data_IF_348862865828
#
_entry.id   IF_348862865828
#
_cell.length_a   1.000
_cell.length_b   1.000
_cell.length_c   1.000
_cell.angle_alpha   90.00
_cell.angle_beta   90.00
_cell.angle_gamma   90.00
#
_symmetry.space_group_name_H-M   'P 1'
#
loop_
_entity.id
_entity.type
_entity.pdbx_description
1 polymer ?
#
# COMPACT_ATOMS: atom_id res chain seq x y z
N UNK A 1 44.30 -65.37 -54.61
CA UNK A 1 42.76 -65.17 -55.07
C UNK A 1 42.04 -64.02 -54.68
N UNK A 2 41.82 -63.17 -55.46
CA UNK A 2 41.39 -61.72 -55.90
C UNK A 2 40.00 -61.62 -54.68
N UNK A 3 40.36 -61.15 -53.72
CA UNK A 3 39.17 -60.45 -52.72
C UNK A 3 38.18 -59.70 -53.60
N UNK A 4 37.33 -59.88 -53.90
CA UNK A 4 36.73 -58.88 -54.32
C UNK A 4 35.86 -57.63 -53.31
N UNK A 5 35.92 -56.43 -52.62
CA UNK A 5 35.71 -55.31 -51.89
C UNK A 5 34.79 -54.68 -52.64
N UNK A 6 33.58 -54.68 -52.02
CA UNK A 6 32.53 -54.17 -52.40
C UNK A 6 31.74 -53.92 -50.96
N UNK A 7 32.13 -52.44 -50.49
CA UNK A 7 31.29 -51.59 -49.54
C UNK A 7 29.93 -51.50 -49.48
N UNK A 8 28.55 -52.00 -49.25
CA UNK A 8 27.24 -51.63 -49.36
C UNK A 8 26.38 -52.08 -48.01
N UNK A 9 25.90 -51.03 -47.85
CA UNK A 9 24.80 -50.52 -46.43
C UNK A 9 24.30 -51.82 -47.20
N UNK A 10 23.67 -53.36 -46.72
CA UNK A 10 22.57 -54.33 -46.76
C UNK A 10 21.25 -54.07 -46.82
N UNK A 11 21.11 -53.35 -45.34
CA UNK A 11 20.24 -53.31 -44.60
C UNK A 11 19.47 -52.03 -44.35
N UNK A 12 18.29 -52.08 -44.74
CA UNK A 12 17.30 -51.14 -44.03
C UNK A 12 17.11 -50.51 -42.94
N UNK A 13 16.97 -49.25 -42.07
CA UNK A 13 16.12 -49.15 -41.05
C UNK A 13 14.99 -50.02 -40.87
N UNK A 14 14.84 -50.47 -39.58
CA UNK A 14 13.70 -51.61 -39.42
C UNK A 14 13.64 -52.87 -39.86
N UNK A 15 14.58 -53.45 -40.48
CA UNK A 15 14.75 -54.92 -41.31
C UNK A 15 14.89 -55.57 -39.63
N UNK A 16 14.37 -57.19 -40.13
CA UNK A 16 14.26 -57.92 -39.11
C UNK A 16 15.28 -58.55 -39.40
N UNK A 17 16.09 -58.74 -38.23
CA UNK A 17 17.82 -59.89 -38.94
C UNK A 17 17.91 -60.61 -37.43
N UNK A 18 17.84 -61.78 -38.14
CA UNK A 18 18.42 -63.05 -37.09
C UNK A 18 20.50 -62.93 -37.03
N UNK A 19 20.78 -62.44 -36.38
CA UNK A 19 22.28 -62.53 -36.73
C UNK A 19 22.98 -63.85 -35.67
N UNK A 20 24.16 -64.70 -36.20
CA UNK A 20 25.19 -65.31 -35.37
C UNK A 20 26.12 -64.42 -35.30
N UNK A 21 26.64 -64.02 -33.99
CA UNK A 21 28.03 -63.60 -33.70
C UNK A 21 28.99 -64.17 -33.55
N UNK A 22 30.37 -64.00 -33.83
CA UNK A 22 31.05 -64.07 -33.41
C UNK A 22 32.66 -63.16 -32.99
N UNK A 23 32.94 -62.65 -31.99
CA UNK A 23 33.54 -61.74 -31.56
C UNK A 23 34.76 -62.30 -30.88
N UNK A 24 36.29 -62.22 -31.34
CA UNK A 24 37.42 -62.30 -30.85
C UNK A 24 38.39 -60.86 -30.61
N UNK A 25 39.07 -61.39 -29.38
CA UNK A 25 40.06 -60.42 -28.55
C UNK A 25 41.47 -60.29 -29.48
N UNK A 26 41.61 -59.66 -30.58
CA UNK A 26 42.69 -59.62 -30.80
C UNK A 26 44.52 -59.84 -30.05
N UNK A 27 44.26 -59.40 -28.74
CA UNK A 27 45.02 -59.27 -27.25
C UNK A 27 45.54 -60.48 -27.05
N UNK A 28 44.65 -61.70 -26.62
CA UNK A 28 44.94 -62.79 -25.98
C UNK A 28 44.77 -63.74 -26.83
N UNK A 29 45.32 -64.77 -27.48
CA UNK A 29 45.14 -65.77 -28.69
C UNK A 29 44.67 -66.45 -28.11
N UNK A 30 44.50 -66.98 -26.62
CA UNK A 30 43.67 -67.96 -25.87
C UNK A 30 41.98 -67.60 -24.80
N UNK A 31 41.47 -66.98 -25.23
CA UNK A 31 40.47 -66.35 -24.87
C UNK A 31 39.49 -66.94 -25.79
N UNK A 32 38.41 -67.36 -25.34
CA UNK A 32 37.67 -68.24 -25.74
C UNK A 32 37.11 -67.12 -27.14
N UNK A 33 36.10 -67.93 -28.22
CA UNK A 33 35.58 -66.78 -29.22
C UNK A 33 34.11 -66.99 -28.84
N UNK A 34 34.21 -66.06 -28.32
CA UNK A 34 32.49 -66.14 -27.63
C UNK A 34 31.41 -66.15 -28.89
N UNK A 35 30.65 -66.39 -29.27
CA UNK A 35 29.83 -67.11 -30.49
C UNK A 35 28.05 -67.32 -29.32
N UNK A 36 27.30 -66.08 -30.47
CA UNK A 36 25.96 -65.88 -29.34
C UNK A 36 25.02 -65.03 -30.98
N UNK A 37 23.61 -65.76 -30.47
CA UNK A 37 22.65 -65.33 -31.69
C UNK A 37 22.06 -63.75 -31.25
N UNK A 38 21.70 -63.09 -31.88
CA UNK A 38 20.93 -61.96 -31.45
C UNK A 38 19.68 -61.60 -32.70
N UNK A 39 18.90 -61.34 -32.21
CA UNK A 39 17.66 -61.44 -33.32
C UNK A 39 16.84 -59.59 -32.76
N UNK A 40 16.40 -59.42 -34.02
CA UNK A 40 15.93 -57.67 -33.67
C UNK A 40 15.58 -56.88 -35.30
N UNK A 41 14.83 -55.99 -34.87
CA UNK A 41 14.76 -54.66 -36.00
C UNK A 41 15.99 -54.00 -35.72
N UNK A 42 16.32 -53.53 -36.88
CA UNK A 42 17.54 -52.62 -36.90
C UNK A 42 17.23 -51.20 -36.59
N UNK A 43 18.15 -50.40 -35.59
CA UNK A 43 17.53 -49.10 -35.22
C UNK A 43 16.02 -48.94 -34.05
N UNK A 44 15.56 -50.19 -34.12
CA UNK A 44 14.57 -49.88 -32.85
C UNK A 44 14.57 -50.60 -32.12
N UNK A 45 15.29 -52.28 -31.74
CA UNK A 45 15.46 -52.94 -30.68
C UNK A 45 16.37 -54.29 -30.90
N UNK A 46 17.07 -53.91 -31.95
CA UNK A 46 18.48 -54.64 -31.61
C UNK A 46 19.19 -53.78 -31.19
N UNK A 47 19.75 -53.80 -29.61
CA UNK A 47 20.06 -52.54 -28.58
C UNK A 47 21.88 -53.11 -29.06
N UNK A 48 22.75 -53.50 -29.87
CA UNK A 48 23.91 -53.74 -29.64
C UNK A 48 24.44 -52.79 -30.77
N UNK A 49 25.20 -51.39 -30.26
CA UNK A 49 25.26 -50.22 -30.75
C UNK A 49 26.40 -51.17 -31.79
N UNK A 50 27.64 -51.83 -31.09
CA UNK A 50 28.39 -52.35 -31.78
C UNK A 50 27.94 -53.38 -33.09
N UNK A 51 27.04 -54.06 -32.82
CA UNK A 51 26.66 -54.79 -33.75
C UNK A 51 25.87 -54.36 -34.83
N UNK A 52 25.24 -53.28 -34.66
CA UNK A 52 24.96 -52.19 -35.42
C UNK A 52 26.00 -51.34 -36.17
N UNK A 53 26.54 -50.97 -35.76
CA UNK A 53 27.42 -50.24 -36.49
C UNK A 53 28.35 -51.06 -37.62
N UNK A 54 28.56 -52.39 -37.28
CA UNK A 54 28.95 -53.61 -37.92
C UNK A 54 28.39 -53.67 -39.39
N UNK A 55 26.67 -53.75 -38.94
CA UNK A 55 26.12 -53.84 -39.88
C UNK A 55 25.99 -53.11 -40.93
N UNK A 56 26.08 -51.67 -40.47
CA UNK A 56 26.69 -50.67 -41.17
C UNK A 56 28.01 -50.40 -42.15
N UNK A 57 29.00 -50.82 -41.26
CA UNK A 57 30.21 -50.26 -42.35
C UNK A 57 31.17 -51.76 -42.21
N UNK A 58 30.63 -52.76 -41.68
CA UNK A 58 31.62 -54.14 -41.62
C UNK A 58 31.78 -54.41 -43.64
N UNK A 59 33.32 -54.76 -43.59
CA UNK A 59 33.21 -55.47 -44.65
C UNK A 59 32.74 -56.70 -44.84
N UNK A 60 31.87 -56.78 -46.08
CA UNK A 60 31.88 -58.62 -46.51
C UNK A 60 33.12 -59.29 -47.25
N UNK A 61 32.71 -60.53 -46.66
CA UNK A 61 33.91 -61.70 -46.70
C UNK A 61 33.23 -63.19 -46.38
N UNK A 62 33.34 -63.60 -48.21
CA UNK A 62 32.81 -65.34 -47.93
C UNK A 62 33.66 -66.28 -47.84
N UNK A 63 33.14 -66.92 -46.63
CA UNK A 63 34.41 -68.53 -46.62
C UNK A 63 33.63 -69.84 -46.66
N UNK A 64 34.03 -70.44 -47.45
CA UNK A 64 33.24 -72.12 -47.85
C UNK A 64 31.66 -71.52 -48.08
N UNK A 65 31.19 -70.53 -49.12
CA UNK A 65 30.55 -70.27 -50.02
C UNK A 65 29.16 -69.51 -48.93
N UNK A 66 29.48 -69.48 -47.52
CA UNK A 66 28.80 -68.55 -46.88
C UNK A 66 29.43 -66.93 -47.13
N UNK A 67 28.29 -66.30 -46.39
CA UNK A 67 28.78 -64.38 -46.69
C UNK A 67 28.65 -64.39 -45.16
N UNK A 68 29.64 -63.43 -44.77
CA UNK A 68 29.72 -62.97 -43.71
C UNK A 68 30.44 -61.63 -43.48
N UNK A 69 29.73 -60.87 -42.69
CA UNK A 69 30.38 -59.21 -41.90
C UNK A 69 31.16 -59.49 -41.18
N UNK A 70 32.70 -59.05 -41.36
CA UNK A 70 33.64 -58.72 -40.80
C UNK A 70 33.76 -57.22 -40.39
N UNK A 71 33.90 -57.16 -39.07
CA UNK A 71 33.83 -55.42 -38.76
C UNK A 71 35.07 -55.61 -37.88
N UNK A 72 36.33 -54.56 -37.89
CA UNK A 72 37.10 -54.36 -36.93
C UNK A 72 37.00 -52.77 -36.37
N UNK A 73 37.06 -52.84 -34.84
CA UNK A 73 37.07 -51.83 -34.26
C UNK A 73 38.09 -51.82 -32.95
N UNK A 74 39.20 -51.00 -32.60
CA UNK A 74 40.38 -51.62 -31.79
C UNK A 74 40.60 -52.62 -31.78
N UNK A 75 41.01 -53.56 -30.34
CA UNK A 75 41.06 -54.95 -30.58
C UNK A 75 39.94 -56.06 -30.58
N UNK A 76 39.02 -55.83 -31.05
CA UNK A 76 37.76 -56.45 -31.61
C UNK A 76 37.72 -57.32 -32.97
N UNK A 77 37.36 -57.96 -32.83
CA UNK A 77 36.83 -58.89 -34.63
C UNK A 77 35.46 -59.31 -33.99
N UNK A 78 34.66 -58.45 -34.74
CA UNK A 78 33.03 -59.49 -35.09
C UNK A 78 33.13 -59.50 -36.52
N UNK A 79 32.72 -60.91 -36.28
CA UNK A 79 32.46 -61.67 -37.48
C UNK A 79 30.54 -62.24 -37.35
N UNK A 80 30.10 -61.41 -38.22
CA UNK A 80 28.74 -61.51 -38.14
C UNK A 80 28.02 -62.20 -39.52
N UNK A 81 27.50 -63.24 -39.45
CA UNK A 81 26.46 -64.20 -40.37
C UNK A 81 24.59 -63.30 -40.11
N UNK A 82 24.28 -63.50 -41.17
CA UNK A 82 23.01 -62.85 -41.40
C UNK A 82 22.38 -64.46 -41.62
N UNK A 83 21.14 -64.95 -40.72
CA UNK A 83 20.43 -66.25 -40.45
C UNK A 83 19.38 -65.81 -41.36
N UNK A 84 18.82 -64.74 -40.72
CA UNK A 84 17.73 -64.51 -42.00
C UNK A 84 17.66 -62.78 -41.63
N UNK A 85 16.40 -62.54 -42.75
CA UNK A 85 16.56 -61.31 -43.31
C UNK A 85 15.21 -60.51 -43.54
N UNK A 86 14.43 -60.44 -43.01
CA UNK A 86 12.94 -59.65 -43.32
C UNK A 86 12.55 -58.56 -43.37
N UNK A 87 12.29 -57.94 -44.57
CA UNK A 87 11.85 -56.42 -44.55
C UNK A 87 10.52 -56.14 -44.08
N UNK A 88 10.42 -54.89 -43.47
CA UNK A 88 8.58 -54.81 -42.64
C UNK A 88 7.84 -54.60 -43.87
N UNK A 89 6.80 -54.74 -44.01
CA UNK A 89 5.60 -54.37 -45.14
C UNK A 89 5.32 -52.69 -45.24
N UNK A 90 5.67 -51.84 -46.16
CA UNK A 90 5.70 -50.74 -46.32
C UNK A 90 4.29 -49.96 -45.58
N UNK A 91 3.09 -50.54 -45.26
CA UNK A 91 2.17 -50.10 -44.13
C UNK A 91 2.77 -50.13 -42.66
N UNK A 92 3.59 -51.10 -42.35
CA UNK A 92 4.10 -51.34 -40.84
C UNK A 92 5.27 -49.85 -40.83
N UNK A 93 6.21 -49.45 -41.85
CA UNK A 93 7.04 -48.51 -41.79
C UNK A 93 6.03 -47.66 -41.64
N UNK A 94 5.23 -46.96 -42.32
CA UNK A 94 4.21 -46.04 -41.76
C UNK A 94 3.89 -45.73 -40.41
N UNK A 95 3.62 -46.73 -39.69
CA UNK A 95 2.55 -46.54 -38.69
C UNK A 95 4.16 -46.78 -37.78
N UNK A 96 5.16 -47.06 -37.56
CA UNK A 96 6.11 -46.98 -36.79
C UNK A 96 6.31 -45.34 -37.04
N UNK A 97 6.69 -45.13 -38.09
CA UNK A 97 6.61 -43.39 -38.59
C UNK A 97 6.31 -42.36 -37.50
N UNK A 98 4.77 -43.06 -37.46
CA UNK A 98 3.89 -42.22 -37.68
C UNK A 98 3.72 -42.41 -35.62
N UNK A 99 4.02 -43.40 -35.32
CA UNK A 99 3.99 -43.02 -33.69
C UNK A 99 5.32 -42.93 -32.84
N UNK A 100 6.44 -42.74 -33.68
CA UNK A 100 7.42 -42.07 -33.41
C UNK A 100 7.31 -40.19 -33.26
N UNK A 101 6.44 -40.11 -34.62
CA UNK A 101 5.95 -38.42 -34.60
C UNK A 101 4.82 -38.18 -33.43
N UNK A 102 4.35 -39.11 -32.43
CA UNK A 102 3.03 -39.03 -32.17
C UNK A 102 3.95 -39.34 -30.49
N UNK A 103 5.00 -39.68 -30.74
CA UNK A 103 5.83 -40.03 -29.36
C UNK A 103 6.56 -38.54 -28.58
N UNK A 104 7.12 -37.91 -29.70
CA UNK A 104 7.96 -37.03 -30.10
C UNK A 104 6.36 -35.97 -29.67
N UNK A 105 5.38 -35.72 -29.77
CA UNK A 105 4.43 -34.43 -29.80
C UNK A 105 3.45 -34.84 -28.38
N UNK A 106 3.86 -36.17 -27.67
CA UNK A 106 3.51 -36.49 -26.47
C UNK A 106 4.17 -35.09 -25.55
N UNK A 107 6.00 -36.08 -25.94
CA UNK A 107 7.26 -35.64 -25.05
C UNK A 107 7.01 -33.50 -25.21
N UNK A 108 6.80 -33.08 -26.17
CA UNK A 108 6.67 -32.07 -26.25
C UNK A 108 5.40 -31.52 -25.66
N UNK A 109 4.23 -31.87 -25.38
CA UNK A 109 3.06 -31.72 -25.12
C UNK A 109 3.36 -32.14 -23.61
N UNK A 110 3.79 -32.67 -23.03
CA UNK A 110 4.18 -32.54 -21.63
C UNK A 110 5.22 -31.60 -21.29
N UNK A 111 6.42 -31.54 -21.81
CA UNK A 111 6.84 -30.32 -20.99
C UNK A 111 6.12 -29.15 -20.89
N UNK A 112 5.40 -28.83 -22.07
CA UNK A 112 4.59 -27.13 -22.04
C UNK A 112 3.92 -27.69 -21.04
N UNK A 113 3.23 -28.38 -20.41
CA UNK A 113 2.39 -28.62 -19.72
C UNK A 113 2.99 -28.44 -18.34
N UNK A 114 4.32 -29.28 -18.24
CA UNK A 114 4.84 -28.79 -16.68
C UNK A 114 5.45 -27.15 -16.68
N UNK A 115 5.94 -26.90 -17.57
CA UNK A 115 5.85 -25.54 -17.59
C UNK A 115 5.00 -24.12 -17.17
N UNK A 116 3.65 -24.61 -17.69
CA UNK A 116 2.07 -24.15 -17.78
C UNK A 116 1.58 -24.30 -16.34
N UNK A 117 1.90 -25.76 -15.75
CA UNK A 117 2.00 -25.48 -13.88
C UNK A 117 2.77 -24.88 -12.86
N UNK A 118 4.30 -24.77 -13.43
CA UNK A 118 5.05 -24.23 -13.02
C UNK A 118 4.64 -22.68 -12.60
N UNK A 119 4.06 -22.09 -13.98
CA UNK A 119 3.65 -20.55 -14.09
C UNK A 119 2.20 -20.59 -13.39
N UNK A 120 1.24 -21.40 -13.45
CA UNK A 120 0.01 -21.23 -12.52
C UNK A 120 0.62 -21.57 -10.76
N UNK A 121 0.99 -22.19 -10.71
CA UNK A 121 1.27 -22.24 -9.31
C UNK A 121 1.72 -20.69 -8.96
N UNK A 122 3.23 -20.48 -9.31
CA UNK A 122 3.39 -19.18 -9.29
C UNK A 122 1.97 -17.42 -9.24
N UNK A 123 1.58 -17.53 -10.51
CA UNK A 123 0.44 -16.53 -10.10
C UNK A 123 -0.09 -17.00 -9.13
N UNK A 124 -0.53 -18.24 -8.61
CA UNK A 124 -1.68 -18.10 -7.64
C UNK A 124 -0.79 -17.54 -6.68
N UNK A 125 0.44 -17.85 -5.70
CA UNK A 125 0.57 -17.61 -4.78
C UNK A 125 1.44 -16.41 -4.49
N UNK A 126 1.33 -15.75 -5.86
CA UNK A 126 1.41 -14.12 -6.14
C UNK A 126 0.21 -13.68 -5.64
N UNK A 127 -0.67 -13.76 -6.39
CA UNK A 127 -2.40 -13.51 -6.06
C UNK A 127 -2.78 -13.94 -4.67
N UNK A 128 -2.14 -14.74 -3.79
CA UNK A 128 -2.51 -14.64 -2.44
C UNK A 128 -1.78 -14.06 -1.63
N UNK A 129 -0.50 -13.39 -2.16
CA UNK A 129 0.14 -12.34 -0.88
C UNK A 129 -0.46 -10.89 -1.54
N UNK A 130 -0.29 -10.65 -2.84
CA UNK A 130 -1.40 -9.29 -3.21
C UNK A 130 -2.67 -9.03 -2.56
N UNK A 131 -3.53 -10.13 -2.96
CA UNK A 131 -4.88 -9.99 -1.73
C UNK A 131 -4.65 -9.80 -0.19
N UNK A 132 -3.28 -10.32 0.66
CA UNK A 132 -3.21 -10.61 1.93
C UNK A 132 -2.84 -8.60 1.85
N UNK A 133 -1.94 -8.72 1.31
CA UNK A 133 -1.49 -7.45 1.23
C UNK A 133 -2.83 -5.74 1.19
N UNK A 134 -3.60 -6.20 0.11
CA UNK A 134 -4.71 -5.32 0.05
C UNK A 134 -5.41 -5.03 0.79
N UNK A 135 -5.44 -6.06 1.72
CA UNK A 135 -6.73 -6.82 2.98
C UNK A 135 -5.97 -5.72 4.26
N UNK A 136 -4.38 -5.80 4.39
CA UNK A 136 -3.81 -4.92 5.34
C UNK A 136 -4.15 -3.47 4.96
N UNK A 137 -3.66 -3.16 4.17
CA UNK A 137 -3.32 -1.74 3.82
C UNK A 137 -5.20 -1.24 4.10
N UNK A 138 -6.20 -1.90 3.31
CA UNK A 138 -7.81 -1.70 3.31
C UNK A 138 -7.84 -1.63 4.63
N UNK A 139 -7.08 -2.37 5.73
CA UNK A 139 -7.72 -1.96 7.35
C UNK A 139 -7.07 -1.34 8.26
N UNK A 140 -5.91 -0.89 7.52
CA UNK A 140 -5.35 0.35 8.23
C UNK A 140 -5.71 1.78 7.74
N UNK A 141 -6.59 1.82 6.27
CA UNK A 141 -6.77 2.68 5.40
C UNK A 141 -8.29 3.20 6.62
N UNK A 142 -8.86 1.94 6.99
CA UNK A 142 -10.30 2.32 7.58
C UNK A 142 -9.93 2.69 8.95
N UNK A 143 -9.27 1.84 9.50
CA UNK A 143 -8.23 2.28 11.49
C UNK A 143 -8.34 4.20 10.76
N UNK A 144 -7.12 4.14 9.91
CA UNK A 144 -6.67 5.99 9.67
C UNK A 144 -8.21 6.44 9.53
N UNK A 145 -8.84 6.21 8.33
CA UNK A 145 -10.32 7.18 8.40
C UNK A 145 -11.37 6.88 9.42
N UNK A 146 -11.43 6.04 10.38
CA UNK A 146 -12.01 6.33 11.63
C UNK A 146 -11.56 7.14 12.46
N UNK A 147 -10.41 7.27 12.75
CA UNK A 147 -9.64 7.89 14.04
C UNK A 147 -9.76 9.68 13.10
N UNK A 148 -9.85 9.65 12.28
CA UNK A 148 -9.87 11.23 11.37
C UNK A 148 -11.48 11.72 11.81
N UNK A 149 -12.29 10.74 11.39
CA UNK A 149 -13.88 10.95 11.67
C UNK A 149 -13.97 10.79 13.48
N UNK A 150 -13.41 10.41 14.15
CA UNK A 150 -13.44 10.38 15.56
C UNK A 150 -12.97 11.80 16.17
N UNK A 151 -12.02 12.06 15.41
CA UNK A 151 -10.69 13.58 16.36
C UNK A 151 -11.93 14.25 15.69
N UNK A 152 -12.20 14.43 14.59
CA UNK A 152 -13.25 16.09 13.97
C UNK A 152 -14.65 15.67 14.76
N UNK A 153 -15.11 14.52 14.79
CA UNK A 153 -16.48 14.94 15.89
C UNK A 153 -16.23 15.04 17.36
N UNK A 154 -14.99 14.69 17.85
CA UNK A 154 -14.65 15.79 19.50
C UNK A 154 -14.59 16.75 18.91
N UNK A 155 -13.53 17.52 18.02
CA UNK A 155 -12.94 18.44 18.09
C UNK A 155 -14.61 19.80 17.74
N UNK A 156 -15.65 19.41 16.74
CA UNK A 156 -16.72 20.00 16.31
C UNK A 156 -17.59 19.83 18.07
N UNK A 157 -17.55 18.96 18.94
CA UNK A 157 -18.45 18.84 20.07
C UNK A 157 -17.98 19.81 20.83
N UNK A 158 -16.38 19.25 21.34
CA UNK A 158 -15.96 20.59 22.03
C UNK A 158 -15.85 21.86 21.69
N UNK A 159 -16.09 22.57 19.98
CA UNK A 159 -16.39 23.37 19.68
C UNK A 159 -17.54 24.04 20.13
N UNK A 160 -18.59 23.66 19.69
CA UNK A 160 -19.85 23.70 19.85
C UNK A 160 -20.67 23.74 21.50
N UNK A 161 -19.80 22.83 22.34
CA UNK A 161 -20.22 23.08 24.11
C UNK A 161 -19.07 24.59 24.36
N UNK A 162 -18.57 24.99 23.69
CA UNK A 162 -17.45 26.16 24.36
C UNK A 162 -18.19 27.28 23.75
N UNK A 163 -19.09 27.32 22.22
CA UNK A 163 -19.88 28.51 21.96
C UNK A 163 -21.04 28.02 22.76
N UNK A 164 -21.73 27.18 22.90
CA UNK A 164 -23.08 27.23 24.06
C UNK A 164 -22.91 27.45 25.13
N UNK A 165 -21.90 27.55 25.81
CA UNK A 165 -21.19 28.26 26.84
C UNK A 165 -21.42 29.50 27.02
N UNK A 166 -20.47 29.87 25.92
CA UNK A 166 -20.40 31.95 25.46
C UNK A 166 -21.57 32.25 25.30
N UNK A 167 -22.61 31.37 24.74
CA UNK A 167 -23.54 31.59 24.51
C UNK A 167 -24.93 32.13 25.67
N UNK A 168 -24.58 31.16 26.28
CA UNK A 168 -25.33 31.81 27.76
C UNK A 168 -24.03 32.54 28.62
N UNK A 169 -23.36 32.54 28.80
CA UNK A 169 -22.60 33.51 29.35
C UNK A 169 -22.75 35.14 28.76
N UNK A 170 -22.71 35.35 27.44
CA UNK A 170 -23.17 36.33 26.94
C UNK A 170 -24.78 37.11 26.90
N UNK A 171 -25.65 35.77 27.19
CA UNK A 171 -27.20 35.93 26.67
C UNK A 171 -27.67 37.23 27.06
N UNK A 172 -27.28 37.84 28.16
CA UNK A 172 -27.62 39.25 28.10
C UNK A 172 -27.24 40.47 28.14
N UNK A 173 -26.20 40.32 27.43
CA UNK A 173 -25.28 41.51 26.70
C UNK A 173 -26.18 42.31 26.52
N UNK A 174 -26.98 42.48 25.15
CA UNK A 174 -27.76 43.14 24.74
C UNK A 174 -28.53 44.24 25.50
N UNK A 175 -29.36 43.09 26.53
CA UNK A 175 -30.30 43.36 27.24
C UNK A 175 -29.38 44.79 28.23
N UNK A 176 -28.12 44.32 28.81
CA UNK A 176 -27.53 45.48 29.97
C UNK A 176 -26.75 46.49 29.06
N UNK A 177 -26.33 46.13 27.75
CA UNK A 177 -26.63 47.64 27.04
C UNK A 177 -27.02 48.25 26.84
N UNK A 178 -28.51 48.23 26.63
CA UNK A 178 -29.64 49.00 26.50
C UNK A 178 -30.04 49.59 27.93
N UNK A 179 -29.89 48.66 28.86
CA UNK A 179 -30.03 49.04 30.44
C UNK A 179 -28.82 50.40 30.93
N UNK A 180 -27.73 50.42 30.31
CA UNK A 180 -26.57 51.26 30.95
C UNK A 180 -27.07 53.04 30.65
N UNK A 181 -27.79 52.81 29.32
CA UNK A 181 -27.87 54.50 29.58
C UNK A 181 -29.47 54.90 30.89
N UNK A 182 -30.41 54.16 30.59
CA UNK A 182 -31.03 54.72 32.11
C UNK A 182 -30.74 54.23 33.07
N UNK A 183 -29.99 53.90 33.39
CA UNK A 183 -29.16 53.40 34.87
C UNK A 183 -28.14 54.61 34.94
N UNK A 184 -27.37 55.22 33.84
CA UNK A 184 -26.87 56.35 33.99
C UNK A 184 -27.78 57.56 34.06
N UNK A 185 -28.91 57.83 33.96
CA UNK A 185 -30.09 58.72 33.89
C UNK A 185 -30.24 58.96 35.16
N UNK A 186 -30.52 57.58 35.97
CA UNK A 186 -30.99 57.79 37.41
C UNK A 186 -29.95 57.94 38.38
N UNK A 187 -28.52 57.40 38.20
CA UNK A 187 -27.11 57.79 38.61
C UNK A 187 -27.33 59.61 39.03
N UNK A 188 -27.62 60.09 37.62
CA UNK A 188 -27.41 61.80 36.85
C UNK A 188 -28.42 62.21 38.32
N UNK A 189 -30.11 61.92 38.07
CA UNK A 189 -31.01 62.21 38.75
C UNK A 189 -30.84 62.36 39.92
N UNK A 190 -30.41 61.33 40.68
CA UNK A 190 -30.25 61.28 42.31
C UNK A 190 -28.67 62.48 42.22
N UNK A 191 -28.12 62.25 41.58
CA UNK A 191 -26.66 63.65 41.89
C UNK A 191 -27.57 65.10 41.91
N UNK A 192 -28.24 64.91 40.79
CA UNK A 192 -28.72 66.14 40.53
C UNK A 192 -29.68 66.81 42.28
N UNK A 193 -30.76 65.48 42.61
CA UNK A 193 -31.43 65.88 43.51
C UNK A 193 -30.68 65.80 45.08
N UNK A 194 -29.50 65.37 45.15
CA UNK A 194 -28.35 65.58 46.64
C UNK A 194 -27.94 66.95 46.18
N UNK A 195 -27.72 67.50 45.13
CA UNK A 195 -27.71 69.12 44.99
C UNK A 195 -28.60 70.37 45.22
N UNK A 196 -29.91 69.98 45.56
CA UNK A 196 -31.09 70.27 46.03
C UNK A 196 -30.70 71.16 47.58
N UNK A 197 -30.69 72.38 47.87
CA UNK A 197 -31.02 72.54 49.49
C UNK A 197 -32.42 72.50 49.49
N UNK A 198 -32.91 71.12 49.86
CA UNK A 198 -33.84 70.96 50.33
C UNK A 198 -34.12 69.49 51.35
N UNK A 199 -34.19 69.68 52.67
CA UNK A 199 -34.26 68.41 53.55
C UNK A 199 -35.49 67.04 52.86
N UNK A 200 -36.34 67.27 52.53
CA UNK A 200 -37.02 66.34 52.11
C UNK A 200 -36.95 65.44 50.79
N UNK A 201 -36.42 66.63 49.81
CA UNK A 201 -35.33 66.07 48.40
C UNK A 201 -34.51 65.84 48.97
N UNK A 202 -33.56 65.84 49.81
CA UNK A 202 -32.03 64.89 50.00
C UNK A 202 -32.65 63.96 50.62
N UNK A 203 -33.54 63.63 51.81
CA UNK A 203 -33.81 62.25 52.65
C UNK A 203 -34.81 61.26 51.17
N UNK A 204 -35.21 61.55 50.07
CA UNK A 204 -35.84 60.34 49.27
C UNK A 204 -34.42 60.10 48.50
N UNK A 205 -33.69 61.31 48.26
CA UNK A 205 -32.46 61.05 47.18
C UNK A 205 -31.67 60.09 48.08
N UNK A 206 -31.38 59.81 48.97
CA UNK A 206 -30.71 59.38 50.12
C UNK A 206 -31.18 57.44 49.98
N UNK A 207 -32.73 57.62 49.99
CA UNK A 207 -33.09 56.06 49.76
C UNK A 207 -32.96 55.56 48.52
N UNK A 208 -32.91 56.37 47.22
CA UNK A 208 -32.98 56.06 45.82
C UNK A 208 -31.04 55.69 45.68
N UNK A 209 -30.53 56.53 46.19
CA UNK A 209 -29.09 56.03 46.50
C UNK A 209 -28.71 54.47 46.96
N UNK A 210 -29.80 54.31 48.63
CA UNK A 210 -29.72 52.65 48.51
C UNK A 210 -30.08 51.98 47.26
N UNK A 211 -31.12 52.26 46.83
CA UNK A 211 -31.71 51.05 45.54
C UNK A 211 -30.68 51.18 44.64
N UNK A 212 -30.33 51.98 44.39
CA UNK A 212 -29.07 52.10 43.10
C UNK A 212 -28.36 51.19 43.32
N UNK A 213 -27.86 51.19 44.89
CA UNK A 213 -26.38 50.15 45.19
C UNK A 213 -26.79 49.23 45.19
N UNK A 214 -28.37 48.78 45.78
CA UNK A 214 -28.51 47.35 45.69
C UNK A 214 -28.72 46.99 44.04
N UNK A 215 -29.32 47.42 43.13
CA UNK A 215 -29.05 47.51 41.50
C UNK A 215 -28.06 47.56 41.08
N UNK A 216 -26.68 47.74 41.77
CA UNK A 216 -25.26 47.68 41.33
C UNK A 216 -25.05 46.08 41.48
N UNK A 217 -24.98 46.15 43.19
CA UNK A 217 -24.79 44.59 43.44
C UNK A 217 -25.37 43.57 42.65
N UNK A 218 -26.30 43.39 42.45
CA UNK A 218 -27.08 42.34 41.78
C UNK A 218 -26.19 42.63 40.52
N UNK A 219 -26.15 43.88 39.41
CA UNK A 219 -25.50 43.49 38.40
C UNK A 219 -23.94 42.98 38.51
N UNK A 220 -23.21 43.44 39.71
CA UNK A 220 -22.02 42.74 40.26
C UNK A 220 -22.04 41.62 40.18
N UNK A 221 -23.32 40.85 40.82
CA UNK A 221 -23.24 39.21 40.79
C UNK A 221 -23.98 38.73 39.66
N UNK A 222 -24.66 39.24 38.57
CA UNK A 222 -24.46 39.07 37.26
C UNK A 222 -23.38 38.61 36.56
N UNK A 223 -22.67 39.44 37.04
CA UNK A 223 -21.12 39.57 36.62
C UNK A 223 -20.47 40.45 35.53
N UNK A 224 -21.35 41.73 35.92
CA UNK A 224 -21.12 43.12 35.08
C UNK A 224 -20.21 43.97 36.31
N UNK A 225 -18.93 44.51 35.74
CA UNK A 225 -17.93 44.97 36.24
C UNK A 225 -18.24 46.29 36.02
N UNK A 226 -18.14 47.84 36.48
CA UNK A 226 -17.47 49.24 36.17
C UNK A 226 -16.10 48.95 36.01
N UNK A 227 -16.16 49.81 34.54
CA UNK A 227 -14.73 50.22 34.59
C UNK A 227 -14.20 51.38 34.54
N UNK A 228 -13.42 51.46 35.83
CA UNK A 228 -13.05 53.07 36.33
C UNK A 228 -11.42 52.94 36.17
N UNK A 229 -11.33 53.99 34.87
CA UNK A 229 -9.89 54.42 35.17
C UNK A 229 -9.70 55.22 35.95
N UNK A 230 -8.55 55.76 36.26
CA UNK A 230 -8.07 56.78 37.08
C UNK A 230 -7.45 57.79 36.19
N UNK A 231 -7.41 59.01 36.43
CA UNK A 231 -7.25 60.24 36.25
C UNK A 231 -5.03 59.89 36.79
N UNK A 232 -4.47 60.14 35.52
CA UNK A 232 -2.96 59.93 35.54
C UNK A 232 -2.82 58.47 35.22
N UNK A 233 -3.29 57.42 34.61
CA UNK A 233 -3.57 56.63 34.28
C UNK A 233 -3.24 56.36 32.80
N UNK A 234 -2.31 55.11 32.59
CA UNK A 234 -1.78 55.03 30.95
C UNK A 234 -3.37 54.33 30.17
N UNK A 235 -3.06 55.13 29.28
CA UNK A 235 -4.53 54.65 28.41
C UNK A 235 -4.57 52.99 27.76
N UNK A 236 -5.45 52.43 27.97
CA UNK A 236 -5.84 51.12 27.42
C UNK A 236 -6.66 50.90 26.58
N UNK A 237 -5.94 50.71 25.30
CA UNK A 237 -6.97 51.08 23.84
C UNK A 237 -8.32 49.18 24.06
N UNK A 238 -7.88 48.67 24.98
CA UNK A 238 -8.47 47.45 25.29
C UNK A 238 -9.55 47.48 25.87
N UNK A 239 -9.90 48.68 26.88
CA UNK A 239 -10.87 48.77 27.84
C UNK A 239 -11.63 50.27 27.76
N UNK A 240 -10.78 51.36 27.35
CA UNK A 240 -10.89 52.84 26.89
C UNK A 240 -11.06 53.02 25.52
N UNK A 241 -12.02 54.54 25.33
CA UNK A 241 -12.13 54.80 23.99
C UNK A 241 -11.36 56.71 24.54
N UNK A 242 -10.88 56.86 23.47
CA UNK A 242 -10.58 58.60 23.04
C UNK A 242 -11.72 59.02 23.17
N UNK A 243 -11.99 60.37 23.72
CA UNK A 243 -13.13 61.20 23.23
C UNK A 243 -12.40 62.45 22.71
N UNK A 244 -11.41 62.85 23.32
CA UNK A 244 -9.97 64.40 23.05
C UNK A 244 -8.71 63.76 23.23
N UNK A 245 -7.97 64.42 22.28
CA UNK A 245 -6.53 64.48 22.68
C UNK A 245 -6.31 66.21 23.66
N UNK A 246 -6.19 66.04 24.68
CA UNK A 246 -5.62 67.56 24.96
C UNK A 246 -3.92 67.60 24.98
N UNK A 247 -3.65 68.99 24.58
CA UNK A 247 -2.52 69.26 24.72
C UNK A 247 -1.74 69.42 25.99
N UNK A 248 -0.99 68.78 26.54
CA UNK A 248 -0.48 68.39 28.30
C UNK A 248 0.69 67.56 28.35
N UNK A 249 1.65 68.40 28.29
CA UNK A 249 2.98 67.85 28.20
C UNK A 249 3.44 66.87 29.71
N UNK A 250 2.47 67.02 30.97
CA UNK A 250 2.79 66.28 32.07
C UNK A 250 1.82 64.90 32.19
N UNK A 251 1.04 64.73 30.82
CA UNK A 251 -0.04 64.11 31.03
C UNK A 251 -0.14 63.29 29.53
N UNK A 252 1.53 63.00 29.20
CA UNK A 252 1.04 62.44 27.43
C UNK A 252 1.06 60.95 27.86
N UNK A 253 0.11 60.29 26.80
CA UNK A 253 -0.74 59.16 26.85
C UNK A 253 -1.09 58.79 28.17
N UNK A 254 -1.84 59.44 28.75
CA UNK A 254 -2.46 59.49 30.07
C UNK A 254 -3.55 60.26 29.84
N UNK A 255 -4.46 59.28 30.65
CA UNK A 255 -6.19 59.98 30.85
C UNK A 255 -5.92 60.94 31.92
N UNK A 256 -6.46 62.16 31.55
CA UNK A 256 -6.54 63.47 32.23
C UNK A 256 -7.82 63.89 32.61
N UNK A 257 -9.05 63.18 31.93
CA UNK A 257 -10.40 63.37 31.98
C UNK A 257 -11.09 61.73 31.68
N UNK A 258 -12.20 61.60 33.08
CA UNK A 258 -13.04 60.50 32.39
C UNK A 258 -14.58 61.14 32.26
N UNK A 259 -15.23 61.00 30.51
CA UNK A 259 -16.61 61.41 30.77
C UNK A 259 -17.68 60.17 31.17
N UNK A 260 -17.27 58.93 30.72
CA UNK A 260 -18.27 58.35 30.95
C UNK A 260 -17.25 56.91 31.31
N UNK A 261 -18.20 56.15 32.35
CA UNK A 261 -17.80 55.21 33.05
C UNK A 261 -17.47 53.89 32.01
N UNK A 262 -17.02 52.87 31.66
CA UNK A 262 -17.10 52.18 30.77
C UNK A 262 -17.80 50.37 31.83
N UNK A 263 -18.13 49.55 31.27
CA UNK A 263 -18.36 48.86 31.54
C UNK A 263 -18.13 47.35 30.53
N UNK A 264 -17.93 46.18 31.40
CA UNK A 264 -17.37 44.68 31.41
C UNK A 264 -18.34 43.68 32.11
N UNK A 265 -19.01 42.77 31.03
CA UNK A 265 -19.80 41.44 31.70
C UNK A 265 -18.63 40.85 31.88
N UNK A 266 -18.21 39.96 32.20
CA UNK A 266 -17.19 38.92 32.47
C UNK A 266 -15.91 39.19 32.06
N UNK A 267 -15.43 38.54 30.98
CA UNK A 267 -14.73 39.27 30.24
C UNK A 267 -14.39 40.02 29.16
N UNK A 268 -15.79 40.44 28.73
CA UNK A 268 -15.79 41.29 27.56
C UNK A 268 -16.44 42.57 27.62
N UNK A 269 -15.61 43.36 27.42
CA UNK A 269 -16.02 44.92 27.69
C UNK A 269 -17.44 44.82 26.65
N UNK A 270 -18.43 45.43 27.17
CA UNK A 270 -19.54 45.91 26.64
C UNK A 270 -19.73 47.08 26.38
N UNK A 271 -18.96 48.42 27.05
CA UNK A 271 -19.00 49.69 26.72
C UNK A 271 -17.87 50.13 27.25
N UNK A 272 -16.96 50.49 26.36
CA UNK A 272 -15.64 51.25 27.05
C UNK A 272 -15.68 52.32 27.32
N UNK A 273 -14.52 52.79 28.58
CA UNK A 273 -14.51 53.89 29.66
C UNK A 273 -13.98 55.00 28.27
N UNK A 274 -15.37 56.05 28.09
CA UNK A 274 -14.93 57.52 27.19
C UNK A 274 -13.95 58.49 28.36
N UNK A 275 -12.72 58.58 27.45
CA UNK A 275 -11.74 59.40 28.11
C UNK A 275 -11.23 60.34 27.19
N UNK A 276 -10.89 61.45 28.35
CA UNK A 276 -9.54 62.44 27.36
C UNK A 276 -8.21 61.93 27.64
N UNK A 277 -7.71 61.92 26.74
CA UNK A 277 -5.99 61.95 26.82
C UNK A 277 -4.95 62.82 26.52
N UNK A 278 -4.10 62.67 27.54
CA UNK A 278 -2.85 63.47 26.91
C UNK A 278 -2.29 63.43 25.67
N UNK A 279 -2.32 64.51 24.68
CA UNK A 279 -1.06 64.48 23.45
C UNK A 279 0.46 64.66 23.87
#
# INVERSE_FOLDING_TARGET
MKTKEKEMNKFNKFDYLELEIKETNKLDKKEPKKSYELSGNLGYDLVNELVEEALEKGKIVYKKDEEFIEFHKENQKLSIKVIKHKKPSSHVLKLIEKNLEFAQTISESTETLDKLVEEINRLKKENIQNQEEFKKQILEMQKKAQNIVNENNQKRDEHYANELSKAKQYALQKFLEELLIPLNNFELAINAANKIDNDIVRNYARGFDMLAKQIDNVLEDAGLRKIIPKIGDVFDANEQQIHNLIENEEFKNKIIEIKNIGYKLHDRVIKPALVDVGK
#
